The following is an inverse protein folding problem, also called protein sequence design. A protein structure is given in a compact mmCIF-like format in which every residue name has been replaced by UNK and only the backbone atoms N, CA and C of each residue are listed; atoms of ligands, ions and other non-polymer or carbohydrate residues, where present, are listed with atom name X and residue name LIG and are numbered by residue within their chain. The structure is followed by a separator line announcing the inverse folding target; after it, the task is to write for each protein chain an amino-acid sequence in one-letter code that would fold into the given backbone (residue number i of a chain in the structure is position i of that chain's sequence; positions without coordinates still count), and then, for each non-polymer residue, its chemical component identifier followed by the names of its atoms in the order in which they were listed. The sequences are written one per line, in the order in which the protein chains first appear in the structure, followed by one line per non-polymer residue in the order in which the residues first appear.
data_IF_684430262112
#
_entry.id   IF_684430262112
#
_cell.length_a   1.000
_cell.length_b   1.000
_cell.length_c   1.000
_cell.angle_alpha   90.00
_cell.angle_beta   90.00
_cell.angle_gamma   90.00
#
_symmetry.space_group_name_H-M   'P 1'
#
loop_
_entity.id
_entity.type
_entity.pdbx_description
1 polymer ?
#
# COMPACT_ATOMS: atom_id res chain seq x y z
N UNK A 1 -21.77 5.71 22.61
CA UNK A 1 -22.24 4.28 21.24
C UNK A 1 -22.33 5.02 19.87
N UNK A 2 -21.35 5.68 19.61
CA UNK A 2 -21.33 6.42 18.33
C UNK A 2 -21.22 5.96 17.27
N UNK A 3 -22.13 4.99 16.88
CA UNK A 3 -22.33 4.51 15.29
C UNK A 3 -21.74 5.59 13.92
N UNK A 4 -20.68 5.18 13.31
CA UNK A 4 -20.13 5.83 12.15
C UNK A 4 -19.95 4.80 11.29
N UNK A 5 -21.16 4.24 11.11
CA UNK A 5 -20.92 3.07 9.88
C UNK A 5 -20.88 4.21 8.22
N UNK A 6 -19.83 4.35 8.06
CA UNK A 6 -19.28 5.19 7.17
C UNK A 6 -19.91 4.63 5.41
N UNK A 7 -20.55 4.62 4.66
CA UNK A 7 -21.10 3.95 3.40
C UNK A 7 -19.84 3.04 3.00
N UNK A 8 -19.90 2.35 2.18
CA UNK A 8 -19.06 1.17 1.64
C UNK A 8 -18.91 2.21 0.23
N UNK A 9 -17.92 3.27 0.19
CA UNK A 9 -17.03 3.56 -1.13
C UNK A 9 -15.56 3.04 -0.89
N UNK A 10 -15.41 3.18 -2.04
CA UNK A 10 -14.09 3.01 -1.76
C UNK A 10 -13.08 3.87 -0.79
N UNK A 11 -12.07 3.10 0.28
CA UNK A 11 -11.61 3.81 1.22
C UNK A 11 -10.36 4.67 0.97
N UNK A 12 -10.31 5.71 1.13
CA UNK A 12 -9.50 7.22 0.75
C UNK A 12 -8.11 6.39 0.43
N UNK A 13 -7.75 5.90 1.89
CA UNK A 13 -6.61 5.21 2.77
C UNK A 13 -6.39 4.17 1.46
N UNK A 14 -7.09 3.25 1.15
CA UNK A 14 -6.83 1.73 0.63
C UNK A 14 -6.37 2.15 -0.94
N UNK A 15 -7.38 3.41 -1.52
CA UNK A 15 -7.21 3.92 -2.75
C UNK A 15 -5.88 4.56 -3.51
N UNK A 16 -5.33 5.47 -1.92
CA UNK A 16 -3.77 5.89 -2.00
C UNK A 16 -3.16 5.22 -2.23
N UNK A 17 -3.12 3.95 -1.26
CA UNK A 17 -2.15 3.11 -1.42
C UNK A 17 -2.03 2.54 -2.87
N UNK A 18 -2.69 1.91 -3.02
CA UNK A 18 -3.08 1.69 -4.59
C UNK A 18 -2.99 1.98 -6.12
N UNK A 19 -2.80 3.19 -5.60
CA UNK A 19 -2.42 4.26 -6.48
C UNK A 19 -1.00 4.45 -6.58
N UNK A 20 -0.13 4.73 -5.08
CA UNK A 20 0.85 4.52 -5.30
C UNK A 20 1.69 2.88 -5.33
N UNK A 21 1.12 2.04 -5.85
CA UNK A 21 1.39 0.65 -6.36
C UNK A 21 1.85 -0.16 -5.12
N UNK A 22 1.18 0.02 -4.00
CA UNK A 22 1.01 -1.39 -2.88
C UNK A 22 0.28 -2.14 -3.60
N UNK A 23 -0.24 -3.35 -3.35
CA UNK A 23 -1.32 -4.65 -3.53
C UNK A 23 -1.68 -4.42 -2.18
N UNK A 24 -2.91 -3.73 -2.15
CA UNK A 24 -3.90 -3.81 -1.42
C UNK A 24 -4.59 -5.23 -1.04
N UNK A 25 -4.54 -5.94 -1.91
CA UNK A 25 -5.76 -7.04 -2.50
C UNK A 25 -4.99 -8.20 -1.95
N UNK A 26 -3.68 -8.43 -1.61
CA UNK A 26 -2.53 -9.37 -1.01
C UNK A 26 -2.77 -9.22 0.52
N UNK A 27 -3.83 -7.92 0.87
CA UNK A 27 -3.64 -8.18 2.47
C UNK A 27 -4.60 -8.21 3.05
N UNK A 28 -4.08 -9.18 4.34
CA UNK A 28 -5.19 -9.70 4.69
C UNK A 28 -6.38 -8.82 5.61
N UNK A 29 -7.56 -9.11 5.94
CA UNK A 29 -8.83 -7.96 6.42
C UNK A 29 -7.62 -7.27 7.65
N UNK A 30 -7.69 -8.30 8.65
CA UNK A 30 -6.51 -7.14 9.53
C UNK A 30 -5.65 -6.90 9.36
N UNK A 31 -4.40 -6.95 8.08
CA UNK A 31 -3.77 -6.20 7.71
C UNK A 31 -4.36 -4.87 7.05
N UNK A 32 -5.58 -4.57 6.24
CA UNK A 32 -6.23 -4.12 5.80
C UNK A 32 -6.48 -2.67 6.89
N UNK A 33 -7.05 -3.65 8.29
CA UNK A 33 -7.50 -2.65 9.19
C UNK A 33 -6.21 -1.82 10.12
N UNK A 34 -5.29 -2.47 9.87
CA UNK A 34 -4.03 -1.56 10.54
C UNK A 34 -3.46 -0.81 9.29
N UNK A 35 -4.11 -0.51 7.64
CA UNK A 35 -3.63 0.33 7.30
C UNK A 35 -4.88 1.48 7.35
N UNK A 36 -5.74 0.85 7.15
CA UNK A 36 -7.24 1.78 7.86
C UNK A 36 -6.82 3.23 8.78
N UNK A 37 -6.63 2.34 9.85
CA UNK A 37 -6.02 2.77 11.00
C UNK A 37 -4.79 4.26 10.86
N UNK A 38 -4.32 3.95 9.92
CA UNK A 38 -2.66 5.26 9.55
C UNK A 38 -3.37 6.16 9.42
N UNK A 39 -2.87 7.72 10.14
CA UNK A 39 -2.87 9.06 9.63
C UNK A 39 -2.48 9.83 8.27
N UNK A 40 -3.07 10.08 7.75
CA UNK A 40 -2.60 11.35 6.73
C UNK A 40 -1.29 11.29 6.41
N UNK A 41 -1.00 11.19 7.93
CA UNK A 41 1.13 12.22 7.68
C UNK A 41 1.95 10.28 7.34
N UNK A 42 1.50 9.63 8.21
CA UNK A 42 2.08 8.48 7.70
C UNK A 42 1.61 7.53 6.72
N UNK A 43 1.09 7.42 5.55
CA UNK A 43 -0.03 7.18 4.70
C UNK A 43 1.49 8.03 3.61
N UNK A 44 1.01 9.39 3.76
CA UNK A 44 2.38 10.44 3.07
C UNK A 44 3.53 10.03 3.02
N UNK A 45 4.21 9.32 4.60
CA UNK A 45 5.62 8.83 4.42
C UNK A 45 5.67 7.70 3.77
N UNK A 46 4.54 6.73 3.78
CA UNK A 46 4.97 5.02 2.85
C UNK A 46 5.00 5.30 1.57
N UNK A 47 4.16 6.46 1.16
CA UNK A 47 4.21 6.66 -0.64
C UNK A 47 5.19 7.72 -0.72
N UNK A 48 5.78 8.43 -0.25
CA UNK A 48 7.49 8.98 -0.11
C UNK A 48 8.24 7.98 0.03
N UNK A 49 8.31 7.17 0.92
CA UNK A 49 9.38 6.04 0.84
C UNK A 49 8.96 5.46 -0.61
N UNK A 50 8.31 4.49 -0.88
CA UNK A 50 7.43 4.16 -1.80
C UNK A 50 8.45 4.74 -3.24
N UNK A 51 8.51 6.20 -3.21
CA UNK A 51 8.74 6.39 -4.64
C UNK A 51 10.22 6.84 -4.43
N UNK A 52 10.89 7.02 -3.61
CA UNK A 52 12.46 7.02 -2.90
C UNK A 52 13.18 5.43 -3.31
N UNK A 53 12.13 4.56 -3.09
CA UNK A 53 12.28 3.52 -3.30
C UNK A 53 12.54 3.17 -5.05
N UNK A 54 11.82 3.39 -5.36
CA UNK A 54 11.10 2.94 -6.77
C UNK A 54 12.16 3.77 -8.10
N UNK A 55 12.52 5.49 -7.48
CA UNK A 55 13.42 6.19 -7.78
C UNK A 55 15.41 5.96 -7.90
N UNK A 56 15.16 4.94 -6.18
CA UNK A 56 16.46 4.60 -5.65
C UNK A 56 16.83 2.87 -6.73
N UNK A 57 16.03 2.78 -7.21
CA UNK A 57 15.67 1.09 -8.37
C UNK A 57 16.70 1.95 -9.37
N UNK A 58 17.78 1.33 -9.74
CA UNK A 58 18.71 1.86 -11.17
C UNK A 58 17.90 0.95 -12.01
N UNK A 59 17.71 1.50 -13.41
CA UNK A 59 17.50 1.11 -14.44
C UNK A 59 18.33 -0.80 -14.70
N UNK A 60 17.64 -1.99 -14.43
CA UNK A 60 18.05 -2.77 -14.41
C UNK A 60 17.22 -3.74 -15.11
N UNK A 61 16.96 -2.98 -15.99
CA UNK A 61 16.60 -3.87 -17.29
C UNK A 61 17.28 -4.56 -18.17
N UNK A 62 17.59 -5.86 -17.65
CA UNK A 62 17.98 -7.15 -18.66
C UNK A 62 19.03 -8.16 -17.44
N UNK A 63 17.54 -8.94 -16.71
CA UNK A 63 17.23 -10.50 -17.36
C UNK A 63 16.25 -10.35 -16.19
N UNK A 64 14.99 -11.53 -16.51
CA UNK A 64 14.33 -12.35 -16.68
C UNK A 64 15.03 -13.11 -15.48
N UNK A 65 14.57 -13.41 -14.10
CA UNK A 65 15.00 -14.42 -13.24
C UNK A 65 13.63 -14.19 -12.65
N UNK A 66 12.89 -15.57 -12.62
CA UNK A 66 11.43 -15.66 -11.86
C UNK A 66 11.82 -16.12 -10.66
N UNK A 67 11.83 -15.71 -9.46
CA UNK A 67 11.69 -16.09 -7.78
C UNK A 67 11.96 -14.84 -6.90
N UNK A 68 11.03 -13.93 -7.38
CA UNK A 68 10.48 -12.60 -6.32
C UNK A 68 8.99 -12.91 -5.78
N UNK A 69 8.84 -14.26 -5.25
CA UNK A 69 7.43 -14.06 -4.84
C UNK A 69 7.76 -14.86 -3.27
N UNK A 70 6.80 -14.61 -2.33
CA UNK A 70 6.69 -14.75 -0.92
C UNK A 70 7.47 -13.09 -0.57
N UNK A 71 6.93 -12.33 0.49
CA UNK A 71 6.10 -12.67 1.63
C UNK A 71 6.58 -14.11 1.96
N UNK A 72 7.45 -14.01 2.95
CA UNK A 72 7.57 -13.97 4.36
C UNK A 72 8.52 -13.97 4.97
#
# INVERSE_FOLDING_TARGET
MTDHATPHGPEPTLEALAAAGFNVDALSEEQQDVVRALTPDELALLVDIRGRLDAAAPEVQAHADVAGGALF
#
